data_IF_136326957925
#
_entry.id   IF_136326957925
#
_cell.length_a   1.000
_cell.length_b   1.000
_cell.length_c   1.000
_cell.angle_alpha   90.00
_cell.angle_beta   90.00
_cell.angle_gamma   90.00
#
_symmetry.space_group_name_H-M   'P 1'
#
loop_
_entity.id
_entity.type
_entity.pdbx_description
1 polymer ?
#
# COMPACT_ATOMS: atom_id res chain seq x y z
N UNK A 1 8.74 37.74 -4.76
CA UNK A 1 7.56 37.25 -5.31
C UNK A 1 8.14 36.48 -6.11
N UNK A 2 6.77 35.63 -6.09
CA UNK A 2 7.04 33.88 -6.24
C UNK A 2 7.43 33.59 -7.51
N UNK A 3 8.47 32.48 -7.74
CA UNK A 3 9.48 32.20 -8.83
C UNK A 3 8.27 31.48 -10.15
N UNK A 4 6.58 31.42 -9.07
CA UNK A 4 5.88 30.89 -10.06
C UNK A 4 5.45 31.79 -11.11
N UNK A 5 5.40 33.06 -10.48
CA UNK A 5 4.66 34.30 -11.51
C UNK A 5 5.69 33.94 -12.48
N UNK A 6 6.67 33.55 -12.78
CA UNK A 6 7.90 34.10 -13.65
C UNK A 6 7.82 32.50 -14.71
N UNK A 7 7.46 31.69 -14.06
CA UNK A 7 7.24 30.73 -15.11
C UNK A 7 5.93 30.66 -15.82
N UNK A 8 5.20 31.00 -15.44
CA UNK A 8 3.42 31.37 -15.76
C UNK A 8 4.15 32.22 -17.19
N UNK A 9 4.57 33.64 -16.77
CA UNK A 9 4.82 34.36 -18.00
C UNK A 9 5.67 34.08 -18.73
N UNK A 10 6.49 33.01 -18.65
CA UNK A 10 7.38 32.79 -19.80
C UNK A 10 6.97 31.49 -20.44
N UNK A 11 5.83 30.96 -20.08
CA UNK A 11 4.64 29.91 -20.48
C UNK A 11 3.89 30.52 -21.70
N UNK A 12 3.04 31.84 -20.89
CA UNK A 12 2.30 32.58 -21.83
C UNK A 12 2.94 33.19 -23.13
N UNK A 13 4.33 33.35 -23.03
CA UNK A 13 5.14 34.12 -24.16
C UNK A 13 4.83 33.44 -25.39
N UNK A 14 4.75 31.97 -25.30
CA UNK A 14 5.20 31.26 -26.73
C UNK A 14 4.24 31.02 -27.73
N UNK A 15 4.71 32.49 -28.26
CA UNK A 15 4.41 32.08 -30.09
C UNK A 15 5.28 30.76 -30.77
N UNK A 16 5.70 30.02 -30.00
CA UNK A 16 6.37 28.95 -30.59
C UNK A 16 5.12 27.63 -30.37
N UNK A 17 4.41 27.44 -29.80
CA UNK A 17 3.44 26.35 -30.25
C UNK A 17 2.63 26.91 -31.34
N UNK A 18 2.96 25.89 -32.43
CA UNK A 18 2.40 25.74 -33.99
C UNK A 18 0.93 25.20 -33.25
N UNK A 19 -0.20 25.81 -33.48
CA UNK A 19 -1.28 25.22 -33.68
C UNK A 19 -1.68 23.78 -33.89
N UNK A 20 -0.84 23.23 -34.74
CA UNK A 20 -0.53 21.94 -35.56
C UNK A 20 -0.08 20.75 -34.55
N UNK A 21 0.59 20.86 -33.46
CA UNK A 21 0.71 19.90 -32.65
C UNK A 21 -0.09 20.04 -31.65
N UNK A 22 -1.11 18.96 -31.22
CA UNK A 22 -2.45 18.64 -30.82
C UNK A 22 -1.37 17.53 -29.51
N UNK A 23 -1.82 17.66 -28.33
CA UNK A 23 -1.15 16.30 -27.22
C UNK A 23 -2.02 15.71 -27.53
N UNK A 24 -1.30 14.59 -27.30
CA UNK A 24 -2.25 12.92 -27.90
C UNK A 24 -2.63 12.48 -26.21
N UNK A 25 -3.67 11.46 -26.34
CA UNK A 25 -3.68 10.69 -24.83
C UNK A 25 -2.21 9.57 -24.38
N UNK A 26 -1.02 9.36 -25.71
CA UNK A 26 -0.23 9.09 -25.48
C UNK A 26 0.62 9.84 -24.99
N UNK A 27 1.00 10.93 -25.58
CA UNK A 27 1.83 11.74 -24.53
C UNK A 27 1.75 11.85 -23.52
N UNK A 28 0.46 12.22 -22.86
CA UNK A 28 0.22 11.80 -21.41
C UNK A 28 0.98 11.25 -20.81
N UNK A 29 0.17 9.74 -21.39
CA UNK A 29 1.03 8.45 -21.11
C UNK A 29 2.34 8.20 -20.93
N UNK A 30 3.32 8.82 -21.97
CA UNK A 30 4.42 8.89 -21.94
C UNK A 30 5.01 9.33 -20.74
N UNK A 31 4.61 10.79 -21.04
CA UNK A 31 5.16 11.75 -19.89
C UNK A 31 5.07 11.49 -18.44
N UNK A 32 3.72 11.55 -18.19
CA UNK A 32 3.09 11.63 -16.64
C UNK A 32 3.85 10.74 -16.18
N UNK A 33 4.80 9.58 -16.10
CA UNK A 33 5.75 8.85 -15.36
C UNK A 33 6.61 9.88 -14.67
N UNK A 34 7.27 10.27 -15.64
CA UNK A 34 8.45 11.47 -15.67
C UNK A 34 8.07 12.80 -14.31
N UNK A 35 6.95 12.70 -14.94
CA UNK A 35 6.66 14.26 -13.41
C UNK A 35 6.28 13.45 -12.73
N UNK A 36 5.41 12.53 -12.12
CA UNK A 36 4.80 12.17 -11.34
C UNK A 36 6.35 11.43 -10.33
N UNK A 37 6.76 10.37 -11.04
CA UNK A 37 8.10 10.11 -10.37
C UNK A 37 9.08 11.38 -9.71
N UNK A 38 9.00 12.55 -10.03
CA UNK A 38 10.11 13.04 -10.06
C UNK A 38 9.25 14.06 -8.68
N UNK A 39 8.48 14.37 -8.85
CA UNK A 39 7.28 15.31 -7.61
C UNK A 39 7.39 13.76 -6.74
N UNK A 40 7.27 12.45 -6.48
CA UNK A 40 7.42 11.76 -5.61
C UNK A 40 8.59 11.30 -4.88
N UNK A 41 9.56 11.70 -5.73
CA UNK A 41 10.86 11.73 -5.19
C UNK A 41 11.52 12.71 -4.27
N UNK A 42 11.25 13.95 -4.94
CA UNK A 42 11.07 15.22 -4.47
C UNK A 42 10.43 15.47 -2.96
N UNK A 43 8.99 15.02 -2.85
CA UNK A 43 8.11 15.00 -1.52
C UNK A 43 8.46 13.98 -0.70
N UNK A 44 9.40 12.81 -1.02
CA UNK A 44 9.91 11.44 -0.51
C UNK A 44 8.01 10.74 -0.22
N UNK A 45 9.16 9.29 -0.47
CA UNK A 45 7.80 8.18 -0.12
C UNK A 45 7.94 7.31 1.16
N UNK A 46 7.32 7.06 2.05
CA UNK A 46 7.49 6.29 3.34
C UNK A 46 6.84 4.96 2.65
N UNK A 47 7.23 3.69 2.95
CA UNK A 47 6.33 2.38 2.44
C UNK A 47 5.81 2.02 3.42
N UNK A 48 4.55 2.04 3.28
CA UNK A 48 3.20 1.22 3.97
C UNK A 48 2.90 -0.18 3.98
N UNK A 49 2.41 -0.79 5.12
CA UNK A 49 1.85 -1.93 5.07
C UNK A 49 0.28 -1.98 5.07
N UNK A 50 -0.84 -2.62 4.86
CA UNK A 50 -1.70 -2.77 5.11
C UNK A 50 -1.87 -3.26 6.43
N UNK A 51 -2.85 -2.92 7.06
CA UNK A 51 -3.39 -3.99 8.48
C UNK A 51 -5.20 -3.80 8.52
N UNK A 52 -5.42 -5.13 8.71
CA UNK A 52 -6.51 -5.80 9.04
C UNK A 52 -7.53 -5.76 10.32
N UNK A 53 -8.44 -5.60 10.59
CA UNK A 53 -8.74 -5.45 12.01
C UNK A 53 -9.75 -6.52 11.79
N UNK A 54 -9.68 -7.20 12.87
CA UNK A 54 -10.20 -8.62 13.04
C UNK A 54 -10.88 -8.94 13.74
N UNK A 55 -12.13 -9.82 14.05
CA UNK A 55 -13.65 -9.83 15.27
C UNK A 55 -13.40 -11.31 15.21
N UNK A 56 -12.64 -12.24 16.26
CA UNK A 56 -12.67 -14.11 16.52
C UNK A 56 -13.75 -14.13 17.62
N UNK A 57 -14.75 -14.81 17.21
CA UNK A 57 -15.68 -15.37 18.15
C UNK A 57 -15.36 -16.78 18.20
N UNK A 58 -14.68 -17.23 19.45
CA UNK A 58 -14.42 -18.92 19.69
C UNK A 58 -14.85 -18.79 20.99
N UNK A 59 -14.54 -20.56 21.29
CA UNK A 59 -15.13 -21.25 22.73
C UNK A 59 -14.16 -20.52 24.07
N UNK A 60 -14.52 -20.11 25.05
CA UNK A 60 -13.53 -19.54 25.80
C UNK A 60 -12.43 -20.32 26.60
N UNK A 61 -12.22 -21.67 26.26
CA UNK A 61 -11.36 -22.74 27.10
C UNK A 61 -9.83 -22.70 26.28
N UNK A 62 -10.05 -22.00 24.61
CA UNK A 62 -9.45 -21.96 23.69
C UNK A 62 -8.49 -20.59 23.57
N UNK A 63 -8.83 -19.42 24.43
CA UNK A 63 -8.21 -18.05 24.01
C UNK A 63 -6.86 -18.44 24.99
N UNK A 64 -6.34 -19.25 25.45
CA UNK A 64 -4.73 -19.41 25.37
C UNK A 64 -3.97 -19.66 24.35
N UNK A 65 -4.32 -20.73 23.64
CA UNK A 65 -3.91 -21.20 22.47
C UNK A 65 -3.77 -20.19 21.33
N UNK A 66 -5.12 -19.48 21.19
CA UNK A 66 -4.80 -18.62 20.08
C UNK A 66 -4.03 -17.08 20.53
N UNK A 67 -4.19 -16.89 21.71
CA UNK A 67 -3.25 -15.57 21.92
C UNK A 67 -1.95 -16.19 21.49
N UNK A 68 -1.49 -17.26 21.89
CA UNK A 68 -0.08 -17.79 21.30
C UNK A 68 -0.10 -17.36 19.78
N UNK A 69 -1.45 -18.04 18.63
CA UNK A 69 -1.01 -18.05 17.80
C UNK A 69 -0.73 -16.60 17.02
N UNK A 70 -1.75 -15.82 17.57
CA UNK A 70 -1.70 -14.18 17.29
C UNK A 70 -0.71 -13.32 17.20
N UNK A 71 0.15 -13.61 18.93
CA UNK A 71 1.69 -13.13 18.93
C UNK A 71 2.50 -13.76 18.13
N UNK A 72 2.44 -14.99 17.22
CA UNK A 72 3.43 -15.49 16.55
C UNK A 72 3.74 -14.76 15.02
N UNK A 73 1.80 -14.30 14.90
CA UNK A 73 1.88 -13.47 13.79
C UNK A 73 1.94 -11.99 13.93
N UNK A 74 2.45 -11.64 14.79
CA UNK A 74 2.31 -10.37 15.07
C UNK A 74 1.34 -9.26 15.31
N UNK A 75 -0.08 -10.33 15.60
CA UNK A 75 -1.47 -9.52 15.46
C UNK A 75 -1.41 -8.88 16.64
N UNK A 76 -2.13 -7.77 17.00
CA UNK A 76 -2.16 -6.96 18.10
C UNK A 76 -3.66 -7.52 19.03
N UNK A 77 -4.09 -8.08 19.56
CA UNK A 77 -5.40 -8.31 20.09
C UNK A 77 -6.00 -7.14 21.30
N UNK A 78 -6.91 -6.39 21.74
CA UNK A 78 -8.02 -6.34 22.26
C UNK A 78 -8.03 -7.47 23.44
N UNK A 79 -8.74 -6.61 24.81
CA UNK A 79 -9.16 -7.16 26.05
C UNK A 79 -9.91 -8.07 24.77
N UNK A 80 -10.61 -10.02 25.50
CA UNK A 80 -11.14 -10.78 25.11
C UNK A 80 -12.57 -10.05 26.08
N UNK A 81 -14.23 -10.20 25.29
CA UNK A 81 -15.13 -9.99 25.48
C UNK A 81 -15.34 -11.26 25.40
N UNK A 82 -15.98 -11.31 27.11
CA UNK A 82 -16.66 -13.12 27.48
C UNK A 82 -18.49 -13.12 26.93
N UNK A 83 -18.47 -13.93 26.34
CA UNK A 83 -19.82 -13.98 25.82
C UNK A 83 -20.63 -15.23 26.03
N UNK A 84 -20.52 -16.20 27.11
CA UNK A 84 -21.25 -17.20 27.54
C UNK A 84 -20.44 -18.44 27.53
N UNK A 85 -20.35 -19.14 26.84
CA UNK A 85 -19.50 -20.33 26.27
C UNK A 85 -18.51 -20.04 25.58
N UNK A 86 -18.18 -18.81 24.68
CA UNK A 86 -17.16 -18.17 23.94
C UNK A 86 -17.05 -16.65 24.43
N UNK A 87 -16.14 -16.31 23.66
CA UNK A 87 -15.63 -14.45 23.64
C UNK A 87 -15.59 -14.10 22.63
N UNK A 88 -15.71 -12.84 22.36
CA UNK A 88 -14.94 -12.21 20.88
C UNK A 88 -14.04 -11.38 21.32
N UNK A 89 -12.76 -11.59 20.63
CA UNK A 89 -11.48 -11.36 20.35
C UNK A 89 -11.51 -10.18 19.30
N UNK A 90 -11.18 -8.56 19.37
CA UNK A 90 -11.00 -8.13 18.21
C UNK A 90 -9.24 -7.83 18.16
N UNK A 91 -9.12 -6.94 17.36
CA UNK A 91 -7.60 -6.29 17.10
C UNK A 91 -7.61 -6.20 15.74
N UNK A 92 -5.94 -6.28 15.70
CA UNK A 92 -5.35 -5.63 14.21
C UNK A 92 -4.46 -6.99 13.70
N UNK A 93 -4.24 -7.22 12.58
CA UNK A 93 -2.90 -8.01 11.79
C UNK A 93 -2.68 -7.43 10.33
N UNK A 94 -1.46 -7.54 10.24
CA UNK A 94 -0.98 -7.18 8.69
C UNK A 94 -1.47 -7.78 8.06
N UNK A 95 -2.14 -7.61 7.01
CA UNK A 95 -2.74 -7.89 5.45
C UNK A 95 -1.76 -9.36 5.12
N UNK A 96 -0.50 -9.32 5.05
CA UNK A 96 0.86 -10.28 5.15
C UNK A 96 0.54 -11.84 5.45
N UNK A 97 0.07 -11.12 6.80
CA UNK A 97 -0.29 -12.93 7.66
C UNK A 97 -1.62 -13.29 7.94
N UNK A 98 -2.87 -12.47 7.15
CA UNK A 98 -4.09 -12.60 7.36
C UNK A 98 -4.20 -14.41 6.67
N UNK A 99 -4.02 -14.85 5.64
CA UNK A 99 -3.57 -16.24 5.24
C UNK A 99 -2.98 -17.52 6.05
N UNK A 100 -2.05 -16.82 6.81
CA UNK A 100 -1.63 -17.93 7.91
C UNK A 100 -2.39 -17.65 9.17
N UNK A 101 -2.66 -16.77 9.75
CA UNK A 101 -4.12 -17.02 10.90
C UNK A 101 -5.02 -17.41 10.51
N UNK A 102 -5.94 -17.16 9.02
CA UNK A 102 -6.84 -18.29 9.00
C UNK A 102 -6.81 -19.76 9.47
N UNK A 103 -5.43 -20.33 8.65
CA UNK A 103 -4.93 -21.52 8.53
C UNK A 103 -4.61 -22.13 9.73
N UNK A 104 -3.62 -21.30 10.77
CA UNK A 104 -3.56 -21.77 12.04
C UNK A 104 -4.68 -21.71 13.10
N UNK A 105 -5.56 -20.87 12.56
CA UNK A 105 -6.91 -20.83 13.71
C UNK A 105 -7.61 -21.96 14.34
N UNK A 106 -7.94 -22.59 12.89
CA UNK A 106 -8.63 -24.22 13.18
C UNK A 106 -8.41 -25.12 13.93
N UNK A 107 -6.92 -25.20 14.45
CA UNK A 107 -6.80 -26.25 15.07
C UNK A 107 -7.08 -25.63 16.56
N UNK A 108 -6.73 -24.32 17.32
CA UNK A 108 -6.61 -24.15 18.51
C UNK A 108 -8.30 -23.93 18.64
N UNK A 109 -8.88 -23.60 18.35
CA UNK A 109 -10.16 -23.83 18.09
C UNK A 109 -11.42 -24.44 17.66
N UNK A 110 -10.61 -25.90 17.59
CA UNK A 110 -11.33 -26.63 17.34
C UNK A 110 -11.71 -26.57 15.65
N UNK A 111 -11.95 -25.96 14.87
CA UNK A 111 -12.74 -25.23 13.93
C UNK A 111 -13.90 -24.59 14.00
N UNK A 112 -14.53 -24.46 15.33
CA UNK A 112 -15.41 -23.56 15.91
C UNK A 112 -15.09 -22.18 15.77
N UNK A 113 -13.75 -21.77 15.66
CA UNK A 113 -13.49 -20.06 15.45
C UNK A 113 -14.28 -19.30 14.02
N UNK A 114 -14.75 -18.58 14.28
CA UNK A 114 -15.47 -17.42 12.86
C UNK A 114 -14.62 -16.31 13.17
N UNK A 115 -13.96 -16.36 12.53
CA UNK A 115 -13.17 -15.09 11.96
C UNK A 115 -13.48 -14.04 11.03
N UNK A 116 -13.82 -12.77 11.19
CA UNK A 116 -14.08 -11.85 10.57
C UNK A 116 -13.11 -10.90 10.15
N UNK A 117 -13.26 -9.99 9.06
CA UNK A 117 -11.78 -9.13 8.72
C UNK A 117 -12.35 -8.43 7.98
N UNK A 118 -11.89 -7.13 8.03
CA UNK A 118 -11.88 -6.08 7.32
C UNK A 118 -10.66 -5.08 7.26
N UNK A 119 -10.46 -4.06 6.06
CA UNK A 119 -9.26 -3.05 5.95
C UNK A 119 -9.63 -1.97 7.03
N UNK A 120 -8.54 -1.89 7.67
CA UNK A 120 -8.60 -0.95 8.89
C UNK A 120 -7.48 -0.26 8.23
N UNK A 121 -6.52 -0.26 8.14
CA UNK A 121 -5.69 1.21 8.27
C UNK A 121 -4.53 1.16 7.08
N UNK A 122 -3.29 1.45 6.91
CA UNK A 122 -2.13 1.75 6.19
C UNK A 122 -1.00 2.06 7.46
N UNK A 123 -0.29 1.21 7.60
CA UNK A 123 0.60 2.18 8.50
C UNK A 123 2.07 1.86 8.09
N UNK A 124 3.18 2.76 8.44
CA UNK A 124 4.64 2.53 7.77
C UNK A 124 5.12 0.88 8.46
N UNK A 125 5.95 0.62 7.44
CA UNK A 125 6.86 -0.71 7.58
C UNK A 125 7.89 -0.71 8.72
N UNK A 126 7.62 -1.36 9.89
CA UNK A 126 8.18 -1.87 10.75
C UNK A 126 9.62 -2.74 10.28
N UNK A 127 10.63 -1.94 10.14
CA UNK A 127 11.98 -3.13 10.07
C UNK A 127 12.52 -2.43 8.09
N UNK A 128 13.35 -3.97 7.91
CA UNK A 128 13.32 -3.23 6.29
C UNK A 128 12.41 -3.83 5.43
N UNK A 129 12.55 -2.56 4.78
CA UNK A 129 11.24 -2.39 4.06
C UNK A 129 12.06 -3.53 2.49
N UNK A 130 10.68 -3.76 2.13
CA UNK A 130 10.74 -4.41 0.68
C UNK A 130 11.05 -4.12 -0.42
N UNK A 131 11.81 -4.54 -0.94
CA UNK A 131 12.46 -3.77 -1.95
C UNK A 131 11.95 -4.88 -3.82
N UNK A 132 11.97 -4.56 -4.30
CA UNK A 132 11.45 -5.53 -5.60
C UNK A 132 12.54 -4.41 -6.94
N UNK A 133 12.98 -5.31 -7.76
CA UNK A 133 14.12 -4.73 -9.04
C UNK A 133 12.77 -4.26 -9.90
N UNK A 134 13.52 -3.14 -10.49
CA UNK A 134 12.51 -2.50 -11.60
C UNK A 134 12.98 -3.56 -12.56
N UNK A 135 11.56 -3.71 -13.45
CA UNK A 135 11.82 -4.73 -14.84
C UNK A 135 11.15 -3.87 -15.53
N UNK A 136 11.15 -2.32 -15.75
CA UNK A 136 10.84 -1.25 -16.96
C UNK A 136 11.79 -0.41 -16.96
N UNK A 137 11.55 0.62 -17.84
CA UNK A 137 12.58 1.76 -17.95
C UNK A 137 12.12 2.46 -17.00
N UNK A 138 13.26 3.01 -16.35
CA UNK A 138 13.20 4.23 -15.11
C UNK A 138 13.10 5.35 -15.55
N UNK A 139 11.72 5.77 -14.88
CA UNK A 139 11.50 7.39 -15.15
C UNK A 139 12.50 8.57 -14.36
N UNK A 140 12.89 7.67 -13.43
CA UNK A 140 14.17 9.07 -13.21
C UNK A 140 15.33 9.22 -13.70
N UNK A 141 15.18 8.22 -14.81
CA UNK A 141 16.38 7.98 -15.93
C UNK A 141 15.48 8.92 -16.69
N UNK A 142 15.56 10.12 -17.38
CA UNK A 142 15.14 10.88 -18.20
C UNK A 142 15.07 10.37 -19.76
N UNK A 143 17.01 10.35 -19.73
CA UNK A 143 17.22 10.15 -20.82
C UNK A 143 17.02 8.69 -21.47
N UNK A 144 17.65 7.85 -20.77
CA UNK A 144 17.19 6.46 -20.87
C UNK A 144 15.13 6.32 -21.20
N UNK A 145 14.45 6.97 -20.26
CA UNK A 145 13.40 6.35 -20.50
C UNK A 145 12.22 7.52 -21.77
N UNK A 146 12.97 8.10 -22.09
CA UNK A 146 12.31 9.29 -23.47
C UNK A 146 13.23 8.66 -24.62
N UNK A 147 14.35 8.08 -24.69
CA UNK A 147 14.76 7.41 -25.61
C UNK A 147 13.74 5.89 -25.81
N UNK A 148 13.41 5.27 -25.01
CA UNK A 148 12.34 4.09 -24.88
C UNK A 148 11.36 4.01 -25.58
N UNK A 149 10.64 5.49 -24.88
CA UNK A 149 9.44 6.11 -25.84
C UNK A 149 8.97 6.72 -27.18
N UNK A 150 10.66 6.95 -27.12
CA UNK A 150 10.40 7.37 -29.12
C UNK A 150 10.93 6.23 -30.02
N UNK A 151 11.12 4.96 -29.41
CA UNK A 151 11.47 3.92 -30.04
C UNK A 151 10.21 2.81 -30.43
N UNK A 152 9.15 3.36 -29.85
CA UNK A 152 7.75 2.55 -30.27
C UNK A 152 7.03 2.96 -30.63
N UNK A 153 7.49 4.45 -31.58
CA UNK A 153 6.56 5.20 -32.45
C UNK A 153 6.98 4.48 -33.63
#
# INVERSE_FOLDING_TARGET
MTHAGYLAKHSIGHHRFTKSVSSTGEDFRNLTPLVLMDALRQAGTVVCEPIHRFGLDAPADTLGAVLAVLARLGAVPGPPVPRGQTYLLEGEVPAARLHELQQRLSAPTRGEGVLETEFGRYQPVRGPVPTRPRTDHNPLDRKEYLLHTQRRV
#
